data_IF_664300062997
#
_entry.id   IF_664300062997
#
_cell.length_a   1.000
_cell.length_b   1.000
_cell.length_c   1.000
_cell.angle_alpha   90.00
_cell.angle_beta   90.00
_cell.angle_gamma   90.00
#
_symmetry.space_group_name_H-M   'P 1'
#
loop_
_entity.id
_entity.type
_entity.pdbx_description
1 polymer ?
#
# COMPACT_ATOMS: atom_id res chain seq x y z
N UNK A 1 13.99 9.65 16.27
CA UNK A 1 14.42 9.87 17.40
C UNK A 1 13.02 9.39 18.75
N UNK A 2 11.97 9.10 18.46
CA UNK A 2 10.39 8.55 19.15
C UNK A 2 11.08 7.14 18.90
N UNK A 3 11.20 6.50 17.96
CA UNK A 3 11.50 4.97 18.22
C UNK A 3 12.60 4.38 19.04
N UNK A 4 13.93 5.00 18.56
CA UNK A 4 14.83 5.08 19.43
C UNK A 4 14.98 5.08 20.92
N UNK A 5 14.31 6.36 21.05
CA UNK A 5 13.66 6.46 22.72
C UNK A 5 12.80 5.22 23.39
N UNK A 6 11.86 4.83 22.64
CA UNK A 6 10.94 3.75 23.31
C UNK A 6 11.16 2.29 23.39
N UNK A 7 12.28 1.97 22.32
CA UNK A 7 12.65 0.22 21.74
C UNK A 7 14.03 0.21 22.12
N UNK A 8 15.07 1.35 22.61
CA UNK A 8 16.41 1.29 22.58
C UNK A 8 17.36 0.64 21.20
N UNK A 9 16.78 0.58 20.20
CA UNK A 9 16.77 0.11 19.15
C UNK A 9 18.19 1.16 18.32
N UNK A 10 18.77 0.44 17.42
CA UNK A 10 19.20 1.45 16.42
C UNK A 10 18.79 1.97 15.18
N UNK A 11 18.18 3.35 14.77
CA UNK A 11 17.46 3.74 13.72
C UNK A 11 18.61 4.31 12.89
N UNK A 12 18.17 4.53 11.61
CA UNK A 12 19.10 4.83 10.51
C UNK A 12 17.91 5.75 9.62
N UNK A 13 17.76 6.50 9.03
CA UNK A 13 16.93 7.28 8.16
C UNK A 13 18.23 7.55 7.17
N UNK A 14 17.38 7.44 5.84
CA UNK A 14 18.03 7.83 4.34
C UNK A 14 16.55 8.75 3.79
N UNK A 15 17.09 9.77 3.20
CA UNK A 15 15.91 10.32 2.44
C UNK A 15 16.23 9.66 0.67
N UNK A 16 15.14 9.11 0.18
CA UNK A 16 15.33 8.44 -1.48
C UNK A 16 14.03 8.99 -2.15
N UNK A 17 14.27 9.95 -2.97
CA UNK A 17 12.37 9.92 -4.04
C UNK A 17 12.59 9.02 -5.05
N UNK A 18 11.38 8.20 -3.89
CA UNK A 18 11.19 6.51 -5.06
C UNK A 18 10.36 6.90 -6.33
N UNK A 19 10.26 8.09 -6.81
CA UNK A 19 10.14 8.28 -8.22
C UNK A 19 11.42 8.53 -9.31
N UNK A 20 12.52 8.93 -8.26
CA UNK A 20 13.67 8.74 -9.01
C UNK A 20 14.72 7.70 -10.08
N UNK A 21 15.05 8.22 -11.38
CA UNK A 21 15.85 6.57 -11.74
C UNK A 21 16.66 5.98 -11.07
N UNK A 22 17.32 6.81 -10.19
CA UNK A 22 18.49 6.43 -9.56
C UNK A 22 18.09 5.56 -8.11
N UNK A 23 16.60 5.52 -7.96
CA UNK A 23 16.25 4.86 -6.68
C UNK A 23 16.79 3.68 -6.18
N UNK A 24 16.68 2.63 -6.91
CA UNK A 24 17.54 1.73 -6.40
C UNK A 24 18.70 1.58 -6.40
N UNK A 25 19.58 2.32 -6.70
CA UNK A 25 21.21 2.43 -6.69
C UNK A 25 21.42 3.15 -4.86
N UNK A 26 20.48 4.36 -4.71
CA UNK A 26 19.84 4.69 -3.41
C UNK A 26 19.62 4.33 -2.59
N UNK A 27 18.89 3.67 -2.88
CA UNK A 27 18.12 2.52 -1.80
C UNK A 27 19.10 1.39 -1.39
N UNK A 28 20.21 0.42 -2.15
CA UNK A 28 21.49 0.17 -1.87
C UNK A 28 22.50 0.56 -1.40
N UNK A 29 22.47 2.02 -1.61
CA UNK A 29 23.70 2.65 -0.57
C UNK A 29 23.21 2.76 0.70
N UNK A 30 22.30 3.10 0.99
CA UNK A 30 21.37 3.49 2.02
C UNK A 30 21.45 1.65 3.10
N UNK A 31 21.34 0.93 2.53
CA UNK A 31 20.86 -0.83 3.46
C UNK A 31 22.43 -1.74 2.91
N UNK A 32 23.61 -0.43 2.69
CA UNK A 32 24.65 -1.64 2.29
C UNK A 32 24.83 -1.84 3.69
N UNK A 33 25.50 -3.12 4.12
CA UNK A 33 26.13 -3.67 4.92
C UNK A 33 25.45 -4.22 6.28
N UNK A 34 23.57 -3.72 5.95
CA UNK A 34 22.26 -3.79 6.71
C UNK A 34 22.27 -5.72 6.04
N UNK A 35 21.88 -6.26 7.12
CA UNK A 35 21.31 -7.82 7.19
C UNK A 35 19.81 -7.48 7.44
N UNK A 36 19.07 -7.14 6.74
CA UNK A 36 17.74 -6.78 6.13
C UNK A 36 16.72 -8.00 6.23
N UNK A 37 15.74 -8.23 7.56
CA UNK A 37 15.03 -9.60 7.51
C UNK A 37 13.28 -9.09 7.48
N UNK A 38 13.20 -7.63 7.52
CA UNK A 38 11.60 -7.69 6.64
C UNK A 38 11.67 -6.30 6.01
N UNK A 39 11.09 -6.20 5.14
CA UNK A 39 10.78 -5.02 4.11
C UNK A 39 9.26 -4.58 4.33
N UNK A 40 9.06 -3.45 4.41
CA UNK A 40 7.69 -2.82 4.20
C UNK A 40 7.55 -1.91 2.98
N UNK A 41 6.82 -2.28 2.13
CA UNK A 41 6.64 -1.30 1.19
C UNK A 41 5.53 -0.09 1.59
N UNK A 42 5.60 0.70 2.39
CA UNK A 42 4.32 1.49 2.90
C UNK A 42 4.00 2.71 2.41
N UNK A 43 4.92 3.11 1.32
CA UNK A 43 5.36 4.51 0.69
C UNK A 43 4.21 4.47 -0.47
N UNK A 44 3.01 4.92 -0.85
CA UNK A 44 2.20 5.02 -1.94
C UNK A 44 1.19 6.98 -1.56
N UNK A 45 1.05 7.32 -2.62
CA UNK A 45 0.30 9.02 -2.14
C UNK A 45 -1.09 8.49 -3.29
N UNK A 46 -2.03 9.21 -3.18
CA UNK A 46 -2.91 9.77 -3.89
C UNK A 46 -2.62 11.22 -4.06
N UNK A 47 -3.00 12.04 -4.86
CA UNK A 47 -2.35 13.39 -5.62
C UNK A 47 -3.76 14.32 -5.27
N UNK A 48 -4.29 14.25 -3.95
CA UNK A 48 -5.40 14.45 -4.02
C UNK A 48 -6.37 13.31 -4.88
N UNK A 49 -7.69 14.10 -4.95
CA UNK A 49 -8.55 13.15 -6.22
C UNK A 49 -9.38 14.22 -7.20
N UNK A 50 -8.52 14.43 -7.76
CA UNK A 50 -9.11 15.33 -9.04
C UNK A 50 -10.03 13.97 -9.78
N UNK A 51 -10.67 15.03 -10.57
CA UNK A 51 -11.33 13.71 -12.00
C UNK A 51 -9.58 13.58 -12.68
N UNK A 52 -9.76 12.36 -13.17
CA UNK A 52 -8.69 12.17 -14.31
C UNK A 52 -7.78 13.19 -15.36
N UNK A 53 -9.09 13.78 -15.87
CA UNK A 53 -8.94 14.45 -16.93
C UNK A 53 -8.82 15.67 -16.46
N UNK A 54 -8.80 16.34 -14.75
CA UNK A 54 -8.55 17.60 -14.26
C UNK A 54 -6.93 17.25 -14.20
N UNK A 55 -6.20 16.23 -13.44
CA UNK A 55 -5.48 16.02 -13.28
C UNK A 55 -4.43 16.18 -14.31
N UNK A 56 -2.94 16.33 -13.82
CA UNK A 56 -2.04 16.67 -15.09
C UNK A 56 -0.95 14.75 -15.39
N UNK A 57 -0.58 14.99 -16.80
CA UNK A 57 -0.76 13.30 -16.81
C UNK A 57 0.54 13.16 -16.39
N UNK A 58 1.89 14.18 -16.03
CA UNK A 58 2.86 14.02 -15.03
C UNK A 58 2.68 13.61 -13.75
N UNK A 59 1.44 14.22 -13.02
CA UNK A 59 0.74 13.35 -11.84
C UNK A 59 0.34 12.10 -11.56
N UNK A 60 -0.93 11.70 -12.91
CA UNK A 60 -0.94 10.24 -13.05
C UNK A 60 0.52 9.32 -13.23
N UNK A 61 1.41 10.32 -13.95
CA UNK A 61 2.63 9.04 -14.46
C UNK A 61 3.72 9.06 -13.16
N UNK A 62 3.65 9.95 -12.04
CA UNK A 62 4.23 10.15 -10.80
C UNK A 62 3.69 9.27 -10.11
N UNK A 63 2.84 8.45 -9.62
CA UNK A 63 2.01 7.59 -8.81
C UNK A 63 2.26 6.37 -9.76
N UNK A 64 2.56 6.35 -10.58
CA UNK A 64 2.62 5.11 -10.99
C UNK A 64 4.51 4.97 -11.13
N UNK A 65 4.82 5.30 -11.11
CA UNK A 65 6.41 5.26 -10.80
C UNK A 65 6.36 5.16 -9.06
N UNK A 66 5.93 6.06 -8.49
CA UNK A 66 5.70 5.40 -6.92
C UNK A 66 5.63 4.12 -6.59
N UNK A 67 4.18 4.02 -6.73
CA UNK A 67 3.43 2.77 -6.53
C UNK A 67 3.14 1.54 -7.17
N UNK A 68 3.93 1.58 -8.75
CA UNK A 68 4.30 0.35 -9.28
C UNK A 68 6.03 0.54 -9.74
N UNK A 69 6.70 1.05 -9.99
CA UNK A 69 7.95 1.26 -10.20
C UNK A 69 8.77 0.82 -8.96
N UNK A 70 8.12 1.69 -7.93
CA UNK A 70 8.95 1.35 -6.70
C UNK A 70 9.16 0.37 -6.15
N UNK A 71 7.65 -0.64 -5.90
CA UNK A 71 7.76 -1.54 -5.08
C UNK A 71 8.11 -2.52 -6.21
N UNK A 72 8.39 -2.71 -7.31
CA UNK A 72 9.27 -3.73 -8.18
C UNK A 72 11.07 -3.71 -8.24
N UNK A 73 11.64 -2.53 -7.67
CA UNK A 73 12.51 -2.12 -7.49
C UNK A 73 13.06 -2.50 -5.81
N UNK A 74 12.24 -1.92 -5.35
CA UNK A 74 12.73 -2.65 -3.45
C UNK A 74 12.23 -4.08 -3.88
N UNK A 75 10.96 -4.61 -4.43
CA UNK A 75 11.10 -6.26 -4.40
C UNK A 75 12.09 -7.09 -5.16
N UNK A 76 13.00 -6.54 -5.82
CA UNK A 76 14.24 -7.45 -6.78
C UNK A 76 15.37 -6.95 -6.11
N UNK A 77 15.39 -5.97 -5.48
CA UNK A 77 16.57 -5.72 -4.56
C UNK A 77 16.90 -6.72 -3.65
N UNK A 78 15.57 -6.28 -3.07
CA UNK A 78 15.81 -7.08 -1.25
C UNK A 78 15.09 -8.61 -1.43
N UNK A 79 14.52 -8.73 -2.43
CA UNK A 79 13.70 -10.67 -2.51
C UNK A 79 14.52 -11.53 -3.33
N UNK A 80 15.57 -10.98 -3.78
CA UNK A 80 17.23 -11.38 -4.45
C UNK A 80 17.52 -12.02 -3.29
N UNK A 81 18.45 -11.29 -2.06
CA UNK A 81 18.96 -11.22 -0.61
C UNK A 81 18.18 -12.14 0.25
N UNK A 82 16.44 -12.01 0.52
CA UNK A 82 15.70 -12.80 1.22
C UNK A 82 15.71 -14.17 1.09
N UNK A 83 15.88 -14.53 -0.42
CA UNK A 83 15.42 -15.94 -1.27
C UNK A 83 16.97 -16.55 -0.66
N UNK A 84 17.71 -15.34 -1.13
CA UNK A 84 19.09 -16.19 -0.67
C UNK A 84 19.65 -16.73 0.47
N UNK A 85 19.23 -15.48 1.78
CA UNK A 85 19.15 -16.19 3.08
C UNK A 85 18.51 -17.10 3.35
N UNK A 86 17.52 -18.03 2.37
CA UNK A 86 16.62 -18.59 2.91
C UNK A 86 15.19 -18.12 3.69
N UNK A 87 15.43 -16.80 4.05
CA UNK A 87 14.63 -16.64 5.66
C UNK A 87 13.78 -15.12 5.44
N UNK A 88 12.82 -14.60 5.50
CA UNK A 88 12.73 -13.08 5.95
C UNK A 88 11.51 -13.03 5.18
N UNK A 89 10.76 -11.23 5.03
CA UNK A 89 9.14 -11.15 5.21
C UNK A 89 9.35 -9.57 4.08
N UNK A 90 8.48 -9.73 3.51
CA UNK A 90 7.93 -8.41 2.80
C UNK A 90 6.47 -8.20 2.73
N UNK A 91 5.88 -6.83 3.29
CA UNK A 91 4.84 -6.34 3.49
C UNK A 91 4.78 -5.35 2.16
N UNK A 92 3.57 -5.77 1.02
CA UNK A 92 3.00 -4.18 0.12
C UNK A 92 1.88 -3.65 0.79
N UNK A 93 1.92 -2.06 1.50
CA UNK A 93 0.57 -1.97 2.05
C UNK A 93 -0.14 -1.30 0.77
N UNK A 94 -1.18 -2.30 0.60
CA UNK A 94 -2.15 -1.75 -0.72
C UNK A 94 -3.43 -1.37 -0.19
N UNK A 95 -4.43 -0.78 -0.84
CA UNK A 95 -5.59 -0.54 -0.74
C UNK A 95 -7.09 -1.22 -0.92
N UNK A 96 -7.74 -0.93 -0.18
CA UNK A 96 -9.83 -0.98 -0.66
C UNK A 96 -9.99 -0.68 -2.19
N UNK A 97 -9.31 0.55 -2.56
CA UNK A 97 -9.37 1.07 -3.76
C UNK A 97 -8.56 -0.22 -4.76
N UNK A 98 -7.72 -0.89 -4.79
CA UNK A 98 -7.30 -1.97 -5.45
C UNK A 98 -8.51 -2.73 -6.12
N UNK A 99 -9.86 -3.45 -5.38
CA UNK A 99 -10.05 -4.45 -5.46
C UNK A 99 -11.33 -4.11 -6.98
N UNK A 100 -11.53 -2.81 -7.33
CA UNK A 100 -12.54 -2.67 -8.21
C UNK A 100 -11.76 -0.53 -8.68
N UNK A 101 -12.34 -0.28 -9.84
CA UNK A 101 -12.02 1.16 -10.20
C UNK A 101 -13.04 2.16 -9.92
N UNK A 102 -12.86 3.15 -9.21
CA UNK A 102 -13.61 4.03 -8.81
C UNK A 102 -13.31 5.91 -9.74
N UNK A 103 -14.30 6.50 -9.27
CA UNK A 103 -14.50 7.80 -10.44
C UNK A 103 -13.48 8.39 -8.84
N UNK A 104 -12.49 9.51 -9.56
CA UNK A 104 -11.76 9.73 -9.00
C UNK A 104 -10.59 9.26 -8.38
N UNK A 105 -10.41 8.57 -7.94
CA UNK A 105 -9.16 7.10 -7.74
C UNK A 105 -8.44 6.50 -8.91
N UNK A 106 -8.61 7.15 -10.28
CA UNK A 106 -8.59 6.14 -10.82
C UNK A 106 -7.07 5.53 -11.28
N UNK A 107 -6.53 6.18 -11.27
CA UNK A 107 -4.98 6.04 -11.85
C UNK A 107 -4.39 5.13 -10.08
N UNK A 108 -4.76 5.98 -9.19
CA UNK A 108 -4.67 5.27 -7.61
C UNK A 108 -5.08 4.61 -7.46
N UNK A 109 -6.26 3.79 -7.90
CA UNK A 109 -7.06 2.13 -7.33
C UNK A 109 -6.35 1.16 -8.20
N UNK A 110 -5.82 1.76 -9.67
CA UNK A 110 -5.47 0.79 -10.85
C UNK A 110 -3.81 0.85 -10.11
N UNK A 111 -3.08 1.63 -9.76
CA UNK A 111 -1.67 0.92 -8.81
C UNK A 111 -2.02 0.32 -7.83
N UNK A 112 -2.86 0.31 -7.01
CA UNK A 112 -3.01 -0.27 -5.86
C UNK A 112 -3.52 -1.48 -6.08
N UNK A 113 -4.44 -2.18 -7.17
CA UNK A 113 -4.72 -3.11 -7.96
C UNK A 113 -3.42 -3.97 -8.75
N UNK A 114 -2.05 -3.02 -8.96
CA UNK A 114 -0.97 -3.71 -9.16
C UNK A 114 0.04 -3.96 -8.16
N UNK A 115 -0.48 -3.41 -6.90
CA UNK A 115 0.29 -3.51 -5.23
C UNK A 115 -0.10 -4.99 -5.29
N UNK A 116 -1.34 -5.32 -5.53
CA UNK A 116 -1.72 -6.43 -4.75
C UNK A 116 -1.35 -7.74 -5.52
N UNK A 117 -1.57 -7.69 -6.35
CA UNK A 117 -1.36 -9.05 -8.17
C UNK A 117 0.17 -9.03 -7.72
N UNK A 118 1.03 -8.07 -7.57
CA UNK A 118 2.41 -8.40 -7.62
C UNK A 118 2.75 -8.74 -6.12
N UNK A 119 2.28 -8.51 -5.04
CA UNK A 119 2.63 -9.25 -3.75
C UNK A 119 1.95 -10.67 -4.04
N UNK A 120 0.85 -11.23 -4.61
CA UNK A 120 0.05 -12.29 -4.19
C UNK A 120 0.91 -13.18 -5.12
N UNK A 121 1.89 -12.76 -6.48
CA UNK A 121 2.91 -13.11 -7.34
C UNK A 121 3.96 -13.71 -6.64
N UNK A 122 4.88 -12.60 -5.85
CA UNK A 122 6.10 -12.85 -5.29
C UNK A 122 5.61 -14.05 -4.10
N UNK A 123 4.28 -13.92 -3.50
CA UNK A 123 4.21 -14.97 -2.37
C UNK A 123 4.62 -16.25 -2.77
N UNK A 124 3.76 -16.29 -4.25
CA UNK A 124 4.23 -17.75 -5.09
C UNK A 124 5.41 -18.23 -5.28
N UNK A 125 6.20 -16.98 -5.92
CA UNK A 125 7.55 -17.28 -6.29
C UNK A 125 8.88 -17.48 -5.17
N UNK A 126 8.34 -16.44 -4.23
CA UNK A 126 9.29 -16.14 -2.99
C UNK A 126 9.16 -17.34 -1.80
N UNK A 127 7.70 -17.73 -1.77
CA UNK A 127 7.58 -19.00 -0.47
C UNK A 127 8.59 -19.84 -0.34
N UNK A 128 8.47 -20.79 -1.70
CA UNK A 128 9.80 -22.25 -1.59
C UNK A 128 11.08 -21.15 -1.34
N UNK A 129 11.53 -20.13 -0.98
CA UNK A 129 13.03 -19.89 -0.37
C UNK A 129 12.52 -19.26 0.86
N UNK A 130 11.68 -19.74 1.63
CA UNK A 130 11.34 -19.28 3.11
C UNK A 130 11.34 -17.72 3.18
N UNK A 131 10.90 -16.79 1.72
CA UNK A 131 10.12 -15.54 2.35
C UNK A 131 8.83 -15.50 2.22
N UNK A 132 8.18 -15.13 3.51
CA UNK A 132 6.88 -14.01 3.64
C UNK A 132 6.20 -13.18 2.98
N UNK A 133 5.54 -13.37 1.61
CA UNK A 133 4.86 -12.13 1.18
C UNK A 133 3.19 -11.97 2.21
N UNK A 134 3.12 -10.48 2.10
CA UNK A 134 1.85 -10.67 2.55
C UNK A 134 1.68 -8.76 1.47
N UNK A 135 0.33 -9.67 0.86
CA UNK A 135 -0.32 -7.84 0.22
C UNK A 135 -1.47 -7.08 1.42
N UNK A 136 -0.70 -6.59 2.05
CA UNK A 136 -2.13 -5.65 3.25
C UNK A 136 -2.74 -4.45 2.63
N UNK A 137 -4.18 -4.76 2.06
CA UNK A 137 -5.24 -4.16 2.15
C UNK A 137 -5.71 -3.46 2.99
N UNK A 138 -5.47 -1.99 3.42
CA UNK A 138 -5.93 -1.25 4.00
C UNK A 138 -6.82 -0.28 3.35
N UNK A 139 -7.71 0.17 4.69
CA UNK A 139 -9.24 0.65 3.94
C UNK A 139 -8.84 1.98 4.57
N UNK A 140 -9.62 3.16 4.90
CA UNK A 140 -9.39 4.58 5.23
C UNK A 140 -8.73 4.68 6.92
N UNK A 141 -7.36 4.85 6.84
CA UNK A 141 -6.86 4.90 7.96
C UNK A 141 -6.07 6.14 8.34
N UNK A 142 -6.55 6.23 9.74
CA UNK A 142 -6.35 7.85 9.99
C UNK A 142 -5.18 8.21 10.06
N UNK A 143 -4.38 9.23 9.38
CA UNK A 143 -3.25 9.54 8.91
C UNK A 143 -2.71 10.66 8.78
N UNK A 144 -1.96 11.67 9.14
CA UNK A 144 -1.45 13.38 8.34
C UNK A 144 -1.64 12.88 7.13
N UNK A 145 -1.19 11.67 6.18
CA UNK A 145 -1.14 12.32 4.80
C UNK A 145 -2.98 11.95 3.72
N UNK A 146 -3.75 11.14 4.92
CA UNK A 146 -5.05 11.23 4.00
C UNK A 146 -6.06 11.91 4.50
N UNK A 147 -5.53 12.99 6.08
CA UNK A 147 -5.72 14.08 6.34
C UNK A 147 -5.27 15.21 5.58
N UNK A 148 -4.49 15.49 4.62
CA UNK A 148 -3.77 16.52 4.18
C UNK A 148 -4.78 16.22 2.53
N UNK A 149 -5.42 14.95 2.16
CA UNK A 149 -6.29 15.16 0.98
C UNK A 149 -7.24 15.85 1.70
N UNK A 150 -8.09 16.64 2.07
CA UNK A 150 -9.63 16.71 2.36
C UNK A 150 -10.02 15.66 2.63
N UNK A 151 -9.51 14.44 3.37
CA UNK A 151 -10.54 13.24 3.68
C UNK A 151 -11.27 13.51 4.74
N UNK A 152 -12.58 13.83 5.21
CA UNK A 152 -13.20 13.80 6.44
C UNK A 152 -13.04 12.23 7.22
N UNK A 153 -13.36 12.35 8.73
CA UNK A 153 -13.08 11.66 9.44
C UNK A 153 -14.81 11.36 9.72
N UNK A 154 -15.66 10.48 9.71
CA UNK A 154 -17.25 10.80 10.44
C UNK A 154 -18.47 10.66 9.41
N UNK A 155 -18.16 10.61 8.33
CA UNK A 155 -19.16 10.17 7.49
C UNK A 155 -19.48 8.74 8.04
N UNK A 156 -21.08 8.24 7.48
CA UNK A 156 -21.91 7.10 7.92
C UNK A 156 -21.48 5.75 7.44
N UNK A 157 -20.56 6.16 6.01
CA UNK A 157 -20.54 5.41 5.64
C UNK A 157 -18.23 4.94 5.28
N UNK A 158 -17.61 5.17 5.98
CA UNK A 158 -16.50 4.77 5.49
C UNK A 158 -15.86 5.36 7.23
N UNK A 159 -15.61 3.68 8.02
CA UNK A 159 -15.26 4.02 9.28
C UNK A 159 -13.66 4.20 8.81
N UNK A 160 -12.57 5.14 9.58
CA UNK A 160 -11.43 4.77 10.09
C UNK A 160 -10.76 3.96 10.75
N UNK A 161 -9.78 3.26 10.18
CA UNK A 161 -8.66 2.28 11.32
C UNK A 161 -7.73 3.45 11.78
N UNK A 162 -7.03 3.04 13.20
CA UNK A 162 -6.05 3.42 13.21
C UNK A 162 -4.49 3.54 13.00
N UNK A 163 -3.68 3.99 12.81
CA UNK A 163 -2.64 3.39 11.70
C UNK A 163 -2.02 2.45 12.06
N UNK A 164 -1.73 1.99 13.93
CA UNK A 164 -0.88 1.25 14.73
C UNK A 164 -1.83 0.13 14.87
N UNK A 165 -3.01 0.05 14.16
CA UNK A 165 -3.72 -1.31 14.53
C UNK A 165 -3.52 -1.72 12.94
N UNK A 166 -3.88 -0.98 11.61
CA UNK A 166 -3.31 -1.62 10.68
C UNK A 166 -1.98 -2.24 10.33
N UNK A 167 -1.02 -1.57 11.22
CA UNK A 167 0.37 -2.09 11.34
C UNK A 167 0.47 -2.83 12.31
N UNK A 168 -0.21 -3.13 13.51
CA UNK A 168 -0.47 -4.76 13.82
C UNK A 168 -0.91 -6.00 13.04
N UNK A 169 -1.79 -5.58 12.49
CA UNK A 169 -2.68 -6.48 11.70
C UNK A 169 -1.75 -7.20 10.84
N UNK A 170 -0.84 -6.29 10.06
CA UNK A 170 0.23 -6.23 8.74
C UNK A 170 1.63 -7.54 9.34
N UNK A 171 1.79 -6.78 10.74
CA UNK A 171 2.90 -7.74 11.29
C UNK A 171 2.13 -9.51 11.57
N UNK A 172 1.55 -8.95 12.43
CA UNK A 172 0.78 -10.37 12.91
C UNK A 172 0.46 -11.22 12.02
N UNK A 173 -0.18 -10.77 10.88
CA UNK A 173 -0.84 -11.47 9.78
C UNK A 173 0.45 -11.87 8.81
N UNK A 174 1.56 -11.64 8.78
CA UNK A 174 3.17 -11.82 7.81
C UNK A 174 3.04 -13.21 7.13
N UNK A 175 2.77 -14.13 7.98
CA UNK A 175 2.76 -15.41 7.48
C UNK A 175 1.35 -16.26 7.07
N UNK A 176 0.36 -15.32 7.12
CA UNK A 176 -0.71 -15.77 6.43
C UNK A 176 -1.68 -15.50 5.15
N UNK A 177 -0.48 -15.27 4.30
CA UNK A 177 -0.15 -14.33 3.02
C UNK A 177 -0.91 -15.34 1.93
N UNK A 178 -1.54 -14.80 0.68
CA UNK A 178 -0.87 -14.02 0.05
C UNK A 178 -1.20 -12.22 0.37
N UNK A 179 -2.46 -12.18 1.05
CA UNK A 179 -3.24 -11.52 1.42
C UNK A 179 -4.46 -11.16 2.58
N UNK A 180 -4.12 -10.14 3.37
CA UNK A 180 -4.50 -9.81 4.48
C UNK A 180 -5.59 -8.46 4.27
N UNK A 181 -6.51 -8.24 4.81
CA UNK A 181 -7.37 -7.08 4.46
C UNK A 181 -7.89 -6.71 5.88
N UNK A 182 -6.86 -5.71 6.28
CA UNK A 182 -6.72 -4.99 7.82
C UNK A 182 -8.32 -4.68 7.98
N UNK A 183 -9.19 -4.91 9.41
CA UNK A 183 -10.01 -4.46 10.23
C UNK A 183 -11.52 -5.61 9.42
N UNK A 184 -12.56 -5.57 10.58
CA UNK A 184 -13.07 -6.80 10.24
C UNK A 184 -14.28 -6.07 9.18
N UNK A 185 -14.20 -4.95 9.40
CA UNK A 185 -15.99 -4.46 8.09
C UNK A 185 -14.77 -3.82 6.46
N UNK A 186 -13.48 -3.53 7.02
CA UNK A 186 -12.72 -3.80 5.48
C UNK A 186 -12.87 -5.44 4.91
N UNK A 187 -12.91 -6.37 5.70
CA UNK A 187 -13.40 -7.48 5.23
C UNK A 187 -14.51 -8.06 4.86
N UNK A 188 -14.89 -7.79 5.75
CA UNK A 188 -16.74 -8.02 4.56
C UNK A 188 -16.63 -6.80 3.71
N UNK A 189 -16.15 -5.88 3.54
CA UNK A 189 -16.12 -5.31 1.92
C UNK A 189 -15.39 -5.74 1.15
N UNK A 190 -14.66 -6.23 0.96
CA UNK A 190 -13.64 -6.66 0.25
C UNK A 190 -13.99 -8.03 -0.26
N UNK A 191 -14.90 -8.77 0.74
CA UNK A 191 -15.49 -9.67 0.19
C UNK A 191 -17.01 -9.64 -0.84
N UNK A 192 -17.99 -8.21 -0.61
CA UNK A 192 -18.79 -8.33 -0.60
C UNK A 192 -18.67 -7.62 -2.25
N UNK A 193 -17.40 -6.41 -2.45
CA UNK A 193 -17.17 -6.22 -3.26
C UNK A 193 -16.68 -7.18 -4.31
N UNK A 194 -16.21 -7.98 -4.92
CA UNK A 194 -15.73 -9.68 -4.96
C UNK A 194 -17.05 -10.02 -5.82
N UNK A 195 -17.90 -10.29 -4.67
CA UNK A 195 -19.55 -10.71 -5.75
C UNK A 195 -20.27 -10.12 -6.24
N UNK A 196 -20.07 -8.58 -6.30
CA UNK A 196 -20.97 -8.10 -7.07
C UNK A 196 -20.69 -7.76 -8.30
N UNK A 197 -21.94 -7.89 -9.50
CA UNK A 197 -21.71 -7.12 -10.60
C UNK A 197 -20.69 -6.57 -11.03
N UNK A 198 -19.53 -6.07 -11.85
CA UNK A 198 -18.14 -5.46 -11.81
C UNK A 198 -19.03 -3.92 -12.07
N UNK A 199 -20.40 -3.14 -12.79
CA UNK A 199 -20.42 -2.07 -12.69
C UNK A 199 -21.10 -1.54 -11.44
N UNK A 200 -21.96 -2.15 -10.70
CA UNK A 200 -22.28 -2.00 -9.28
C UNK A 200 -21.51 -1.72 -8.61
N UNK A 201 -20.71 -2.66 -8.29
CA UNK A 201 -19.26 -2.43 -7.34
C UNK A 201 -18.41 -1.08 -8.09
N UNK A 202 -18.37 -0.66 -9.09
CA UNK A 202 -17.64 0.73 -9.77
C UNK A 202 -18.47 1.64 -8.69
N UNK A 203 -19.53 2.00 -9.49
CA UNK A 203 -20.37 2.52 -8.47
C UNK A 203 -20.43 2.80 -6.77
N UNK A 204 -20.60 1.84 -6.11
CA UNK A 204 -20.45 2.04 -4.86
C UNK A 204 -19.60 2.10 -4.41
N UNK A 205 -18.11 1.47 -4.69
CA UNK A 205 -17.21 2.36 -4.67
C UNK A 205 -16.47 4.11 -5.12
N UNK A 206 -17.55 4.06 -5.93
CA UNK A 206 -16.85 5.79 -6.42
C UNK A 206 -18.23 6.56 -5.45
N UNK A 207 -19.40 6.00 -5.10
CA UNK A 207 -20.09 6.95 -3.97
C UNK A 207 -19.32 6.86 -2.34
N UNK A 208 -18.50 5.76 -2.25
CA UNK A 208 -17.96 5.86 -0.83
C UNK A 208 -16.92 6.36 -0.89
N UNK A 209 -16.20 6.71 -1.58
CA UNK A 209 -14.96 7.77 -2.28
C UNK A 209 -15.70 9.16 -2.29
N UNK A 210 -16.75 9.54 -2.86
CA UNK A 210 -17.42 11.27 -2.92
C UNK A 210 -17.82 11.38 -1.29
N UNK A 211 -18.38 10.14 -0.80
CA UNK A 211 -18.52 10.42 0.64
C UNK A 211 -17.41 10.89 1.59
N UNK A 212 -16.45 10.00 1.41
CA UNK A 212 -14.86 10.29 2.26
C UNK A 212 -14.40 11.60 2.23
N UNK A 213 -14.75 12.46 0.76
CA UNK A 213 -14.26 13.28 0.34
C UNK A 213 -14.77 14.64 0.40
N UNK A 214 -16.25 14.33 0.49
CA UNK A 214 -17.34 15.35 0.63
C UNK A 214 -17.85 15.81 -0.79
N UNK A 215 -17.58 15.17 -1.65
CA UNK A 215 -18.06 15.89 -3.26
C UNK A 215 -19.61 15.50 -3.64
N UNK A 216 -20.02 16.14 -4.13
CA UNK A 216 -21.40 16.57 -4.09
C UNK A 216 -21.87 16.23 -5.66
N UNK A 217 -20.85 15.49 -6.94
CA UNK A 217 -20.35 15.04 -8.18
C UNK A 217 -20.66 14.08 -8.13
#
# INVERSE_FOLDING_TARGET
AAVRAAHGVEVRTASVDLTAHDMGARLAGATDGLDVGLVVYNAGAGSGVPKFLEATREQALRLVRLNCVGPVEVAHHFGSRLAARGRGGMIFVTSMAAIVGAARTVTYGATKAFDLVFAEGLWAELGPHGVDVLALVAGATDTPALAATGARAGGDTVAMMPADEVAREGLEHLTDGPTWVAGDANRAGFDFLRTMPRADAVNLLSQATRSLYGFDD
#
